data_IF_783892507706
#
_entry.id   IF_783892507706
#
_cell.length_a   1.000
_cell.length_b   1.000
_cell.length_c   1.000
_cell.angle_alpha   90.00
_cell.angle_beta   90.00
_cell.angle_gamma   90.00
#
_symmetry.space_group_name_H-M   'P 1'
#
loop_
_entity.id
_entity.type
_entity.pdbx_description
1 polymer ?
#
# COMPACT_ATOMS: atom_id res chain seq x y z
N UNK A 1 8.72 -4.58 10.01
CA UNK A 1 9.12 -3.53 9.95
C UNK A 1 9.83 -3.33 8.77
N UNK A 2 9.25 -1.80 8.78
CA UNK A 2 9.14 -0.60 7.33
C UNK A 2 10.69 -0.64 7.15
N UNK A 3 11.35 -0.61 6.27
CA UNK A 3 13.17 -0.38 5.87
C UNK A 3 12.52 0.68 5.00
N UNK A 4 12.01 0.79 4.01
CA UNK A 4 11.60 2.13 3.07
C UNK A 4 11.00 2.42 2.59
N UNK A 5 10.72 4.01 3.07
CA UNK A 5 9.14 5.18 2.15
C UNK A 5 9.95 5.66 1.16
N UNK A 6 8.61 5.74 0.28
CA UNK A 6 9.17 6.29 -1.15
C UNK A 6 7.77 7.63 -1.39
N UNK A 7 7.90 8.33 -1.34
CA UNK A 7 6.18 9.14 -1.59
C UNK A 7 6.48 10.15 -2.62
N UNK A 8 7.15 9.95 -4.02
CA UNK A 8 6.95 10.48 -5.06
C UNK A 8 6.00 10.28 -5.80
N UNK A 9 5.09 9.38 -6.14
CA UNK A 9 4.39 9.33 -6.73
C UNK A 9 3.54 8.24 -6.06
N UNK A 10 2.34 9.03 -4.87
CA UNK A 10 2.22 8.07 -3.97
C UNK A 10 2.51 7.88 -2.75
N UNK A 11 2.79 6.89 -1.92
CA UNK A 11 3.16 6.48 -0.62
C UNK A 11 3.39 4.61 -0.85
N UNK A 12 4.83 4.71 -1.13
CA UNK A 12 5.13 3.46 -0.83
C UNK A 12 6.22 2.58 0.25
N UNK A 13 5.66 1.57 0.99
CA UNK A 13 5.97 0.90 2.44
C UNK A 13 7.13 -0.48 1.47
N UNK A 14 8.29 -0.53 1.74
CA UNK A 14 8.75 -1.50 1.68
C UNK A 14 9.84 -2.05 2.94
N UNK A 15 9.46 -3.91 3.24
CA UNK A 15 10.05 -4.11 4.59
C UNK A 15 10.89 -4.68 3.80
N UNK A 16 11.44 -5.07 4.95
CA UNK A 16 13.31 -5.89 5.14
C UNK A 16 12.88 -6.95 4.69
N UNK A 17 11.71 -7.47 4.96
CA UNK A 17 11.55 -8.62 4.07
C UNK A 17 11.03 -8.70 2.40
N UNK A 18 11.49 -7.59 2.05
CA UNK A 18 10.72 -7.55 0.11
C UNK A 18 9.59 -6.85 -0.23
N UNK A 19 8.77 -7.54 1.04
CA UNK A 19 6.98 -7.24 0.73
C UNK A 19 7.17 -5.53 0.81
N UNK A 20 5.68 -5.30 -0.50
CA UNK A 20 5.72 -3.71 -0.22
C UNK A 20 4.01 -3.59 -0.20
N UNK A 21 3.97 -2.28 0.04
CA UNK A 21 2.34 -1.70 0.03
C UNK A 21 2.37 -0.49 -0.41
N UNK A 22 1.72 -0.13 -1.89
CA UNK A 22 1.61 1.05 -2.03
C UNK A 22 0.16 1.74 -1.97
N UNK A 23 -0.13 3.11 -2.04
CA UNK A 23 -1.21 3.82 -1.28
C UNK A 23 -1.35 5.43 -2.81
N UNK A 24 -1.97 5.03 -3.95
CA UNK A 24 -1.50 6.07 -4.89
C UNK A 24 -2.98 6.63 -5.00
N UNK A 25 -3.25 7.69 -5.43
CA UNK A 25 -4.33 8.54 -6.13
C UNK A 25 -4.17 8.55 -7.51
N UNK A 26 -5.30 8.28 -7.98
CA UNK A 26 -5.24 8.27 -9.60
C UNK A 26 -5.27 9.97 -10.17
N UNK A 27 -4.30 9.93 -11.01
CA UNK A 27 -4.62 11.38 -11.82
C UNK A 27 -5.72 11.77 -12.80
N UNK A 28 -6.45 10.60 -13.13
CA UNK A 28 -7.33 10.70 -14.26
C UNK A 28 -8.63 10.63 -13.62
N UNK A 29 -8.93 9.87 -12.44
CA UNK A 29 -10.28 9.42 -11.75
C UNK A 29 -10.44 9.69 -10.00
N UNK A 30 -11.42 9.55 -9.71
CA UNK A 30 -11.56 9.80 -8.72
C UNK A 30 -11.45 8.43 -7.72
N UNK A 31 -10.56 8.14 -7.62
CA UNK A 31 -10.17 6.69 -6.97
C UNK A 31 -8.59 6.73 -6.30
N UNK A 32 -8.99 5.96 -5.85
CA UNK A 32 -7.64 5.85 -4.70
C UNK A 32 -6.75 4.12 -5.27
N UNK A 33 -5.60 3.80 -5.45
CA UNK A 33 -5.12 2.56 -5.83
C UNK A 33 -4.81 1.96 -4.77
N UNK A 34 -3.88 0.74 -4.49
CA UNK A 34 -3.67 0.07 -3.26
C UNK A 34 -3.27 -1.29 -4.20
N UNK A 35 -1.62 -1.24 -4.04
CA UNK A 35 -0.99 -2.08 -4.63
C UNK A 35 -0.24 -2.74 -3.56
N UNK A 36 -0.34 -4.60 -3.69
CA UNK A 36 0.85 -5.16 -2.67
C UNK A 36 1.54 -6.13 -3.43
N UNK A 37 2.35 -6.49 -2.86
CA UNK A 37 3.52 -7.87 -2.98
C UNK A 37 3.94 -8.41 -1.91
N UNK A 38 3.58 -9.63 -2.01
CA UNK A 38 4.35 -10.87 -1.06
C UNK A 38 4.83 -11.68 -1.48
N UNK A 39 5.70 -12.80 -1.28
CA UNK A 39 5.51 -14.16 -0.98
C UNK A 39 4.13 -15.03 -1.49
N UNK A 40 3.13 -14.68 -0.82
CA UNK A 40 2.03 -15.33 -0.87
C UNK A 40 0.71 -14.63 -0.77
N UNK A 41 -0.08 -15.75 -1.46
CA UNK A 41 -1.52 -14.91 -2.11
C UNK A 41 -2.07 -14.07 -0.50
N UNK A 42 -2.14 -14.92 0.85
CA UNK A 42 -2.62 -14.73 1.89
C UNK A 42 -1.88 -13.42 2.94
N UNK A 43 -0.11 -13.65 2.48
CA UNK A 43 0.54 -11.92 2.77
C UNK A 43 -0.24 -10.70 1.64
N UNK A 44 -0.26 -11.06 0.48
CA UNK A 44 -0.56 -9.86 -0.43
C UNK A 44 -2.26 -9.29 0.39
N UNK A 45 -3.17 -10.45 0.52
CA UNK A 45 -4.29 -9.99 1.14
C UNK A 45 -4.30 -9.01 2.38
N UNK A 46 -3.31 -10.00 3.34
CA UNK A 46 -3.00 -8.80 4.49
C UNK A 46 -2.75 -7.80 4.41
N UNK A 47 -1.59 -7.86 3.17
CA UNK A 47 -1.36 -5.98 2.65
C UNK A 47 -2.45 -5.31 2.27
N UNK A 48 -3.21 -6.06 1.18
CA UNK A 48 -4.33 -4.73 0.91
C UNK A 48 -5.20 -4.41 2.05
N UNK A 49 -6.01 -5.47 2.73
CA UNK A 49 -6.60 -5.31 3.64
C UNK A 49 -5.70 -4.08 4.92
N UNK A 50 -4.75 -4.05 4.88
CA UNK A 50 -3.84 -3.16 5.58
C UNK A 50 -3.53 -1.77 5.09
N UNK A 51 -3.59 -1.68 3.52
CA UNK A 51 -3.77 -0.42 2.71
C UNK A 51 -5.27 0.00 3.13
N UNK A 52 -6.27 -0.83 3.05
CA UNK A 52 -7.83 -0.49 3.17
C UNK A 52 -8.09 0.20 4.15
N UNK A 53 -7.54 -0.30 4.96
CA UNK A 53 -7.72 0.38 6.75
C UNK A 53 -7.21 1.59 7.10
N UNK A 54 -5.34 1.41 6.54
CA UNK A 54 -5.44 3.06 6.26
C UNK A 54 -6.32 4.08 5.54
N UNK A 55 -6.44 3.81 4.41
CA UNK A 55 -7.40 4.88 3.75
C UNK A 55 -8.22 5.46 4.60
N UNK A 56 -9.42 4.19 4.82
CA UNK A 56 -10.94 4.14 5.12
C UNK A 56 -10.32 5.20 6.75
N UNK A 57 -9.20 5.32 7.68
CA UNK A 57 -8.71 5.95 8.57
C UNK A 57 -8.54 7.34 8.19
N UNK A 58 -7.89 7.49 6.72
CA UNK A 58 -7.79 9.25 6.81
C UNK A 58 -9.17 9.53 6.15
N UNK A 59 -10.04 9.26 5.96
CA UNK A 59 -11.19 9.40 5.71
C UNK A 59 -12.44 10.14 6.84
N UNK A 60 -11.69 10.19 7.78
CA UNK A 60 -12.51 11.19 8.69
C UNK A 60 -12.25 12.49 9.34
#
# INVERSE_FOLDING_TARGET
>A
PVERLQTFDGMKFTARNGCWLMLRGSGTEPVLRIYAEAPTESGVAQLLQQGQNLARASLR
#
